data_IF_622717587548
#
_entry.id   IF_622717587548
#
_cell.length_a   1.000
_cell.length_b   1.000
_cell.length_c   1.000
_cell.angle_alpha   90.00
_cell.angle_beta   90.00
_cell.angle_gamma   90.00
#
_symmetry.space_group_name_H-M   'P 1'
#
loop_
_entity.id
_entity.type
_entity.pdbx_description
1 polymer ?
#
# COMPACT_ATOMS: atom_id res chain seq x y z
N UNK A 1 61.35 24.66 20.44
CA UNK A 1 60.70 23.31 20.45
C UNK A 1 59.41 23.58 20.22
N UNK A 2 58.63 22.91 19.59
CA UNK A 2 57.46 22.88 19.12
C UNK A 2 55.82 22.51 20.15
N UNK A 3 54.89 23.16 20.20
CA UNK A 3 54.14 22.56 20.91
C UNK A 3 53.07 21.88 20.40
N UNK A 4 53.21 20.44 20.38
CA UNK A 4 52.24 20.24 19.63
C UNK A 4 50.15 20.25 20.12
N UNK A 5 49.45 20.32 19.32
CA UNK A 5 48.52 20.98 19.36
C UNK A 5 47.21 20.10 19.29
N UNK A 6 46.82 19.05 20.29
CA UNK A 6 45.51 18.31 19.77
C UNK A 6 44.45 18.63 19.52
N UNK A 7 44.32 17.83 18.42
CA UNK A 7 42.81 18.19 17.95
C UNK A 7 41.69 17.46 18.28
N UNK A 8 41.10 18.05 18.81
CA UNK A 8 39.20 17.35 19.82
C UNK A 8 39.17 17.20 18.10
N UNK A 9 38.63 15.69 17.92
CA UNK A 9 38.04 14.98 16.74
C UNK A 9 36.48 15.31 16.95
N UNK A 10 35.78 15.93 16.79
CA UNK A 10 34.08 15.62 17.04
C UNK A 10 33.73 14.51 16.04
N UNK A 11 33.80 13.26 16.66
CA UNK A 11 32.99 12.00 15.71
C UNK A 11 31.65 12.44 15.63
N UNK A 12 31.17 12.65 14.06
CA UNK A 12 30.28 12.65 13.60
C UNK A 12 29.30 11.28 13.87
N UNK A 13 28.48 11.48 14.89
CA UNK A 13 27.81 9.83 15.01
C UNK A 13 26.76 10.00 13.99
N UNK A 14 27.06 9.45 13.06
CA UNK A 14 25.78 9.10 12.01
C UNK A 14 25.49 7.80 12.62
N UNK A 15 24.15 8.00 12.83
CA UNK A 15 23.10 6.76 13.23
C UNK A 15 22.95 6.35 11.98
N UNK A 16 23.24 5.32 11.73
CA UNK A 16 22.76 4.62 10.57
C UNK A 16 21.72 3.71 11.32
N UNK A 17 20.23 5.08 10.99
CA UNK A 17 19.34 4.25 11.40
C UNK A 17 19.04 2.96 10.43
N UNK A 18 19.10 2.34 10.64
CA UNK A 18 18.92 0.58 10.67
C UNK A 18 17.37 0.57 9.74
N UNK A 19 16.97 0.61 8.62
CA UNK A 19 15.75 0.52 7.95
C UNK A 19 14.74 -0.45 8.40
N UNK A 20 14.14 -0.02 9.07
CA UNK A 20 12.86 -1.29 9.70
C UNK A 20 12.46 -1.98 8.94
N UNK A 21 11.98 -2.88 9.18
CA UNK A 21 11.67 -4.39 8.54
C UNK A 21 9.79 -3.98 8.05
N UNK A 22 9.55 -4.46 7.19
CA UNK A 22 7.77 -4.00 6.45
C UNK A 22 7.27 -4.63 7.82
N UNK A 23 7.66 -5.88 8.27
CA UNK A 23 7.08 -6.87 9.40
C UNK A 23 6.58 -5.58 10.62
N UNK A 24 8.03 -5.30 11.33
CA UNK A 24 8.24 -4.22 12.69
C UNK A 24 7.08 -3.20 12.20
N UNK A 25 7.23 -2.33 10.78
CA UNK A 25 6.33 -1.27 10.70
C UNK A 25 4.82 -1.39 10.69
N UNK A 26 4.62 -2.82 9.90
CA UNK A 26 2.97 -2.89 10.26
C UNK A 26 2.43 -2.85 11.48
N UNK A 27 3.69 -3.99 12.34
CA UNK A 27 3.14 -4.40 13.79
C UNK A 27 2.93 -2.70 14.87
N UNK A 28 3.69 -1.94 14.35
CA UNK A 28 3.62 -0.64 14.51
C UNK A 28 1.90 0.06 13.94
N UNK A 29 1.99 0.30 13.05
CA UNK A 29 0.71 0.49 12.27
C UNK A 29 -0.28 -0.30 12.85
N UNK A 30 -0.78 -1.33 13.08
CA UNK A 30 -1.82 -1.96 14.07
C UNK A 30 -1.60 -1.23 15.12
N UNK A 31 -0.45 -1.37 15.80
CA UNK A 31 -0.79 -0.99 17.36
C UNK A 31 -1.56 0.85 17.08
N UNK A 32 -0.71 1.79 16.23
CA UNK A 32 -1.42 3.09 15.84
C UNK A 32 -2.52 3.19 15.69
N UNK A 33 -3.16 2.06 14.58
CA UNK A 33 -4.47 2.61 14.39
C UNK A 33 -5.41 1.51 15.47
N UNK A 34 -5.48 1.07 16.08
CA UNK A 34 -5.95 0.52 17.38
C UNK A 34 -6.21 1.30 18.40
N UNK A 35 -4.66 2.21 19.14
CA UNK A 35 -4.91 3.21 19.65
C UNK A 35 -5.38 4.77 18.94
N UNK A 36 -5.87 4.32 17.61
CA UNK A 36 -6.15 5.58 16.68
C UNK A 36 -5.69 6.89 16.86
N UNK A 37 -3.92 6.85 16.74
CA UNK A 37 -3.33 7.91 16.35
C UNK A 37 -2.85 7.94 15.03
N UNK A 38 -3.10 8.04 14.22
CA UNK A 38 -3.62 8.06 12.73
C UNK A 38 -2.81 8.89 11.68
N UNK A 39 -2.06 10.25 12.58
CA UNK A 39 -0.83 11.31 12.38
C UNK A 39 0.03 10.42 11.62
N UNK A 40 0.87 9.54 12.72
CA UNK A 40 2.54 9.01 12.04
C UNK A 40 2.10 7.75 10.89
N UNK A 41 0.72 7.32 11.06
CA UNK A 41 0.26 5.75 10.00
C UNK A 41 0.41 6.66 8.68
N UNK A 42 -0.33 7.90 8.73
CA UNK A 42 -0.67 8.52 7.82
C UNK A 42 0.82 9.13 6.95
N UNK A 43 1.90 9.58 8.03
CA UNK A 43 3.11 10.58 7.49
C UNK A 43 3.91 9.77 6.98
N UNK A 44 4.05 8.26 7.60
CA UNK A 44 4.78 7.11 6.82
C UNK A 44 4.11 6.60 5.82
N UNK A 45 3.13 6.46 5.43
CA UNK A 45 2.95 6.01 4.41
C UNK A 45 3.26 6.76 3.32
N UNK A 46 2.55 8.54 3.54
CA UNK A 46 2.56 9.17 2.38
C UNK A 46 4.38 10.01 2.10
N UNK A 47 4.72 9.62 3.56
CA UNK A 47 6.66 9.77 2.96
C UNK A 47 7.30 9.21 1.92
N UNK A 48 6.96 7.72 2.01
CA UNK A 48 7.08 6.79 1.02
C UNK A 48 6.51 7.09 -0.10
N UNK A 49 5.08 7.09 -0.05
CA UNK A 49 4.16 7.52 -1.30
C UNK A 49 4.18 8.39 -2.14
N UNK A 50 4.46 9.83 -1.51
CA UNK A 50 3.77 11.19 -2.55
C UNK A 50 5.68 11.46 -3.34
N UNK A 51 6.55 10.71 -3.42
CA UNK A 51 8.00 11.16 -4.13
C UNK A 51 7.57 10.08 -5.22
N UNK A 52 6.74 9.11 -5.73
CA UNK A 52 6.38 8.32 -6.68
C UNK A 52 5.71 9.65 -7.48
N UNK A 53 4.82 10.75 -7.06
CA UNK A 53 3.91 11.78 -7.89
C UNK A 53 4.75 12.33 -8.39
N UNK A 54 6.02 13.08 -8.34
CA UNK A 54 6.80 14.32 -8.55
C UNK A 54 6.34 14.86 -9.64
N UNK A 55 5.76 13.98 -11.06
CA UNK A 55 5.79 14.21 -12.34
C UNK A 55 4.14 14.13 -12.78
N UNK A 56 3.09 13.88 -11.45
CA UNK A 56 1.56 13.45 -11.41
C UNK A 56 0.59 15.19 -11.87
N UNK A 57 -0.11 14.54 -12.70
CA UNK A 57 -1.17 15.94 -13.01
C UNK A 57 -2.40 15.68 -12.00
N UNK A 58 -2.47 14.46 -10.85
CA UNK A 58 -3.69 13.84 -10.50
C UNK A 58 -3.31 14.70 -9.43
N UNK A 59 -2.20 14.28 -8.48
CA UNK A 59 -2.25 15.18 -7.54
C UNK A 59 -0.76 15.91 -7.26
N UNK A 60 -0.77 16.79 -5.94
CA UNK A 60 0.43 17.97 -6.12
C UNK A 60 0.95 17.07 -5.10
N UNK A 61 2.55 16.71 -4.91
CA UNK A 61 3.20 15.95 -3.90
C UNK A 61 3.38 17.07 -2.98
N UNK A 62 3.64 18.46 -3.06
CA UNK A 62 3.77 19.62 -2.42
C UNK A 62 2.85 19.88 -1.46
N UNK A 63 1.80 19.74 -1.60
CA UNK A 63 0.47 19.96 -1.14
C UNK A 63 0.51 18.39 0.18
N UNK A 64 1.37 18.46 0.55
CA UNK A 64 1.29 17.45 1.91
C UNK A 64 0.00 17.76 3.01
N UNK A 65 -0.22 18.78 3.19
CA UNK A 65 -1.16 18.92 4.11
C UNK A 65 -2.29 18.97 3.95
N UNK A 66 -2.75 18.96 2.75
CA UNK A 66 -4.22 18.36 2.04
C UNK A 66 -4.16 16.95 1.76
N UNK A 67 -2.84 16.84 1.35
CA UNK A 67 -3.01 14.70 1.40
C UNK A 67 -3.26 14.30 2.93
N UNK A 68 -2.64 14.49 4.18
CA UNK A 68 -2.94 13.96 5.64
C UNK A 68 -4.50 14.56 6.22
N UNK A 69 -5.19 15.90 5.22
CA UNK A 69 -6.03 15.75 6.20
C UNK A 69 -7.31 14.86 5.26
N UNK A 70 -7.27 14.61 4.16
CA UNK A 70 -8.02 13.42 3.22
C UNK A 70 -7.79 12.29 3.61
N UNK A 71 -6.38 11.79 4.01
CA UNK A 71 -6.07 10.20 4.83
C UNK A 71 -6.73 10.14 5.78
N UNK A 72 -6.69 11.60 7.45
CA UNK A 72 -7.31 11.56 8.25
C UNK A 72 -8.95 10.92 8.40
N UNK A 73 -9.53 11.64 7.06
CA UNK A 73 -11.01 11.75 6.58
C UNK A 73 -10.95 10.11 6.51
N UNK A 74 -10.59 9.60 5.37
CA UNK A 74 -10.36 8.13 4.88
C UNK A 74 -10.48 7.61 6.18
N UNK A 75 -9.08 7.43 7.03
CA UNK A 75 -9.29 6.45 8.22
C UNK A 75 -10.37 6.68 9.15
N UNK A 76 -10.57 8.06 9.52
CA UNK A 76 -12.14 8.08 10.09
C UNK A 76 -13.26 7.72 9.72
N UNK A 77 -13.36 7.65 8.37
CA UNK A 77 -14.63 6.84 8.18
C UNK A 77 -14.71 5.29 7.80
N UNK A 78 -13.84 4.13 8.58
CA UNK A 78 -13.48 2.95 8.44
C UNK A 78 -12.72 2.52 9.50
N UNK A 79 -12.51 3.34 10.43
CA UNK A 79 -11.00 2.96 11.18
C UNK A 79 -10.82 1.15 11.31
N UNK A 80 -11.99 0.76 11.66
CA UNK A 80 -11.77 -0.90 12.66
C UNK A 80 -11.33 -1.70 11.32
N UNK A 81 -11.90 -1.01 10.02
CA UNK A 81 -11.57 -1.56 8.63
C UNK A 81 -10.49 -1.74 8.66
N UNK A 82 -9.60 -0.86 8.15
CA UNK A 82 -8.24 -0.40 8.27
C UNK A 82 -7.30 -1.01 9.09
N UNK A 83 -8.01 -0.94 10.05
CA UNK A 83 -7.04 -2.01 11.32
C UNK A 83 -6.66 -3.24 11.11
N UNK A 84 -8.12 -3.86 10.68
CA UNK A 84 -8.20 -5.52 10.46
C UNK A 84 -7.33 -5.32 8.87
N UNK A 85 -7.45 -4.58 8.32
CA UNK A 85 -6.62 -4.75 6.70
C UNK A 85 -5.29 -4.73 6.98
N UNK A 86 -4.42 -3.87 7.85
CA UNK A 86 -3.23 -3.96 7.96
C UNK A 86 -3.09 -4.99 9.22
N UNK A 87 -4.06 -6.00 9.41
CA UNK A 87 -4.02 -6.81 10.21
C UNK A 87 -4.09 -8.08 9.66
N UNK A 88 -4.17 -8.10 8.23
CA UNK A 88 -4.98 -8.98 7.36
C UNK A 88 -6.35 -9.67 7.42
N UNK A 89 -7.23 -9.23 8.62
CA UNK A 89 -8.18 -9.35 8.73
C UNK A 89 -9.48 -9.28 7.68
N UNK A 90 -9.67 -7.78 7.25
CA UNK A 90 -10.94 -7.23 6.80
C UNK A 90 -10.83 -6.24 5.39
N UNK A 91 -11.76 -5.97 4.81
CA UNK A 91 -11.04 -5.46 2.94
C UNK A 91 -11.75 -4.37 2.13
N UNK A 92 -11.01 -3.63 1.69
CA UNK A 92 -11.10 -2.50 0.32
C UNK A 92 -10.47 -1.09 -0.26
N UNK A 93 -10.50 -0.13 -0.27
CA UNK A 93 -11.25 0.24 -1.74
C UNK A 93 -11.92 -0.27 -2.72
N UNK A 94 -11.65 -0.43 -3.77
CA UNK A 94 -11.37 -1.78 -4.09
C UNK A 94 -10.41 -3.10 -4.15
N UNK A 95 -10.36 -3.68 -3.14
CA UNK A 95 -9.24 -5.01 -2.91
C UNK A 95 -9.87 -5.84 -3.19
N UNK A 96 -9.22 -6.35 -4.00
CA UNK A 96 -8.69 -8.13 -4.45
C UNK A 96 -8.12 -8.76 -3.43
N UNK A 97 -8.43 -9.66 -2.92
CA UNK A 97 -7.50 -10.46 -2.00
C UNK A 97 -7.56 -11.92 -2.45
N UNK A 98 -6.20 -12.34 -2.90
CA UNK A 98 -6.30 -13.80 -2.90
C UNK A 98 -6.39 -14.74 -1.71
N UNK A 99 -7.45 -15.63 -1.35
CA UNK A 99 -7.77 -16.00 -0.59
C UNK A 99 -8.50 -17.61 -0.42
N UNK A 100 -9.18 -18.44 0.58
CA UNK A 100 -9.77 -19.58 0.31
C UNK A 100 -11.48 -18.97 0.57
N UNK A 101 -12.20 -19.89 0.62
CA UNK A 101 -13.14 -19.79 1.05
C UNK A 101 -13.57 -19.91 2.67
N UNK A 102 -12.94 -20.07 3.28
CA UNK A 102 -12.29 -19.78 4.65
C UNK A 102 -12.13 -18.44 4.68
N UNK A 103 -11.61 -17.63 3.88
CA UNK A 103 -10.66 -16.26 3.73
C UNK A 103 -9.83 -16.24 4.42
N UNK A 104 -8.39 -17.55 4.62
CA UNK A 104 -7.38 -17.80 4.98
C UNK A 104 -6.44 -17.38 3.48
N UNK A 105 -5.07 -16.46 3.41
CA UNK A 105 -4.21 -16.61 2.50
C UNK A 105 -3.78 -17.78 2.24
N UNK A 106 -2.86 -17.94 1.39
CA UNK A 106 -1.24 -18.90 0.41
C UNK A 106 -0.56 -18.24 2.06
N UNK A 107 -0.33 -19.57 2.65
CA UNK A 107 1.31 -20.00 3.49
C UNK A 107 2.60 -19.78 2.61
N UNK A 108 3.80 -19.06 3.43
CA UNK A 108 4.52 -18.69 2.64
C UNK A 108 5.20 -19.91 1.90
N UNK A 109 4.62 -21.05 2.27
CA UNK A 109 5.60 -22.52 1.28
C UNK A 109 4.60 -22.68 0.01
N UNK A 110 3.30 -22.08 0.28
CA UNK A 110 2.34 -22.16 -0.61
C UNK A 110 2.66 -21.00 -1.82
N UNK A 111 3.44 -19.59 -1.65
CA UNK A 111 3.55 -18.89 -2.22
C UNK A 111 4.97 -18.72 -2.78
N UNK A 112 5.54 -19.85 -2.28
CA UNK A 112 6.98 -20.51 -3.34
C UNK A 112 6.50 -21.09 -4.48
N UNK A 113 5.43 -21.96 -4.28
CA UNK A 113 4.56 -23.26 -5.49
C UNK A 113 4.02 -21.77 -6.24
N UNK A 114 3.56 -21.17 -5.94
CA UNK A 114 2.60 -20.51 -6.68
C UNK A 114 3.74 -19.49 -7.65
N UNK A 115 5.04 -18.50 -7.05
CA UNK A 115 5.72 -18.16 -7.67
C UNK A 115 6.52 -19.47 -8.73
N UNK A 116 7.06 -20.54 -8.34
CA UNK A 116 7.83 -21.29 -8.88
C UNK A 116 7.39 -22.08 -10.28
N UNK A 117 5.49 -21.67 -10.14
CA UNK A 117 4.53 -21.70 -11.81
C UNK A 117 5.07 -20.81 -11.89
N UNK A 118 5.09 -19.41 -11.84
CA UNK A 118 5.03 -17.79 -12.34
C UNK A 118 6.67 -18.08 -13.18
N UNK A 119 7.76 -18.70 -12.31
CA UNK A 119 9.09 -18.60 -13.10
C UNK A 119 8.63 -19.65 -14.72
N UNK A 120 8.29 -20.47 -14.38
CA UNK A 120 8.36 -21.88 -15.54
C UNK A 120 7.74 -21.26 -16.59
N UNK A 121 5.98 -20.50 -16.18
CA UNK A 121 4.95 -19.81 -16.96
C UNK A 121 6.31 -18.35 -18.04
N UNK A 122 7.21 -17.63 -17.25
CA UNK A 122 7.60 -16.63 -17.85
C UNK A 122 9.36 -17.21 -18.26
N UNK A 123 9.71 -18.01 -18.32
CA UNK A 123 10.72 -19.28 -18.56
C UNK A 123 11.09 -18.91 -19.93
N UNK A 124 10.24 -18.69 -20.89
CA UNK A 124 10.19 -18.94 -22.74
C UNK A 124 10.38 -19.98 -23.14
N UNK A 125 10.67 -21.12 -22.40
CA UNK A 125 10.63 -22.56 -22.48
C UNK A 125 9.08 -23.21 -22.97
N UNK A 126 9.16 -23.96 -23.60
CA UNK A 126 7.97 -24.87 -23.56
C UNK A 126 7.38 -25.67 -22.14
N UNK A 127 6.18 -25.18 -21.66
CA UNK A 127 6.13 -26.17 -20.31
C UNK A 127 4.51 -26.39 -20.73
N UNK A 128 4.58 -27.96 -20.27
CA UNK A 128 3.41 -28.37 -20.62
C UNK A 128 2.31 -27.61 -19.20
N UNK A 129 2.85 -27.21 -17.77
CA UNK A 129 2.11 -26.15 -16.93
C UNK A 129 1.19 -25.22 -17.42
N UNK A 130 2.35 -24.60 -18.44
CA UNK A 130 2.24 -22.78 -18.90
C UNK A 130 0.96 -22.89 -19.66
N UNK A 131 0.65 -24.29 -20.36
CA UNK A 131 -0.41 -24.66 -21.64
C UNK A 131 -1.82 -24.97 -20.71
N UNK A 132 -1.71 -25.76 -20.02
CA UNK A 132 -2.56 -25.93 -18.98
C UNK A 132 -3.28 -25.40 -18.32
N UNK A 133 -2.20 -23.84 -17.98
CA UNK A 133 -2.88 -22.55 -17.23
C UNK A 133 -3.34 -21.36 -18.04
N UNK A 134 -2.52 -21.30 -19.45
CA UNK A 134 -3.66 -20.90 -20.46
C UNK A 134 -5.07 -21.15 -20.74
N UNK A 135 -5.41 -22.73 -20.58
CA UNK A 135 -6.57 -23.14 -20.48
C UNK A 135 -7.65 -23.15 -19.37
N UNK A 136 -6.94 -22.82 -18.12
CA UNK A 136 -7.96 -22.86 -17.23
C UNK A 136 -9.30 -22.36 -17.38
N UNK A 137 -8.64 -20.72 -18.21
CA UNK A 137 -10.10 -19.63 -18.17
C UNK A 137 -10.33 -19.71 -19.91
N UNK A 138 -10.98 -18.98 -20.23
CA UNK A 138 -11.06 -18.40 -21.29
C UNK A 138 -10.36 -16.97 -22.00
N UNK A 139 -9.64 -16.78 -22.77
CA UNK A 139 -9.80 -17.75 -24.21
C UNK A 139 -8.95 -18.49 -24.16
N UNK A 140 -8.96 -19.90 -24.93
CA UNK A 140 -8.09 -21.20 -24.85
C UNK A 140 -7.01 -20.97 -25.86
N UNK A 141 -5.63 -21.06 -25.15
CA UNK A 141 -4.86 -21.57 -26.09
C UNK A 141 -4.75 -22.80 -26.88
N UNK A 142 -4.23 -23.12 -28.09
CA UNK A 142 -3.70 -24.39 -28.94
C UNK A 142 -2.46 -24.49 -28.30
N UNK A 143 -2.50 -25.72 -28.89
CA UNK A 143 -1.14 -26.53 -28.37
C UNK A 143 0.03 -26.01 -29.11
N UNK A 144 -0.17 -26.00 -30.27
CA UNK A 144 0.77 -25.64 -31.45
C UNK A 144 0.83 -23.93 -30.74
N UNK A 145 0.55 -23.26 -30.40
CA UNK A 145 0.66 -22.21 -30.57
C UNK A 145 1.54 -21.87 -28.72
N UNK A 146 1.02 -22.28 -28.05
CA UNK A 146 1.68 -22.64 -26.52
C UNK A 146 3.21 -23.13 -27.24
N UNK A 147 3.16 -24.49 -27.90
CA UNK A 147 4.53 -24.99 -27.71
C UNK A 147 5.11 -23.77 -29.11
N UNK A 148 4.44 -23.04 -29.73
CA UNK A 148 5.46 -21.63 -30.63
C UNK A 148 5.78 -20.85 -29.25
N UNK A 149 5.66 -21.12 -27.93
CA UNK A 149 5.88 -19.81 -27.12
C UNK A 149 4.89 -18.54 -27.00
N UNK A 150 3.66 -18.61 -27.42
CA UNK A 150 2.43 -18.38 -26.87
C UNK A 150 2.19 -17.87 -25.62
N UNK A 151 1.78 -17.30 -25.07
CA UNK A 151 1.54 -16.90 -23.53
C UNK A 151 0.57 -16.40 -23.45
N UNK A 152 -1.01 -16.83 -23.07
CA UNK A 152 -2.43 -16.05 -22.72
C UNK A 152 -1.93 -14.50 -22.24
N UNK A 153 -1.10 -14.96 -20.99
CA UNK A 153 -0.90 -13.35 -19.82
C UNK A 153 0.56 -13.46 -20.22
N UNK A 154 0.91 -12.93 -21.11
CA UNK A 154 1.93 -12.51 -21.49
C UNK A 154 1.98 -11.13 -22.99
N UNK A 155 0.47 -11.85 -23.42
CA UNK A 155 0.31 -11.75 -25.36
C UNK A 155 -0.46 -9.93 -24.74
N UNK A 156 0.03 -9.09 -25.21
CA UNK A 156 -0.82 -7.98 -26.04
C UNK A 156 -1.08 -7.49 -27.44
N UNK A 157 -1.99 -7.00 -27.57
CA UNK A 157 -1.95 -6.34 -29.40
C UNK A 157 -0.83 -5.98 -30.09
N UNK A 158 0.20 -6.20 -29.57
CA UNK A 158 1.67 -5.93 -30.34
C UNK A 158 2.67 -6.77 -29.69
N UNK A 159 2.37 -7.91 -29.53
CA UNK A 159 3.63 -8.80 -29.28
C UNK A 159 2.91 -10.00 -28.61
N UNK A 160 3.13 -11.38 -28.76
CA UNK A 160 2.91 -12.26 -27.71
C UNK A 160 3.38 -12.58 -26.51
N UNK A 161 4.76 -11.65 -26.31
CA UNK A 161 5.40 -12.23 -25.39
C UNK A 161 6.29 -11.05 -25.15
N UNK A 162 5.13 -10.18 -23.87
CA UNK A 162 5.56 -9.11 -23.63
C UNK A 162 6.85 -9.11 -22.46
N UNK A 163 8.04 -8.22 -22.56
CA UNK A 163 9.01 -8.01 -22.11
C UNK A 163 8.68 -7.38 -20.62
N UNK A 164 7.86 -6.47 -20.58
CA UNK A 164 7.08 -5.48 -19.77
C UNK A 164 6.59 -6.11 -18.55
N UNK A 165 5.64 -7.22 -18.71
CA UNK A 165 4.91 -8.32 -18.53
C UNK A 165 5.74 -9.49 -18.11
N UNK A 166 6.87 -9.71 -18.55
CA UNK A 166 7.55 -10.71 -17.28
C UNK A 166 8.49 -10.04 -16.48
N UNK A 167 8.52 -8.65 -16.57
CA UNK A 167 9.55 -7.94 -15.91
C UNK A 167 8.38 -7.96 -14.19
N UNK A 168 7.73 -7.23 -14.49
CA UNK A 168 6.20 -7.27 -13.92
C UNK A 168 6.02 -8.60 -13.13
N UNK A 169 5.67 -9.83 -13.58
CA UNK A 169 5.63 -11.38 -12.87
C UNK A 169 6.43 -11.83 -12.33
N UNK A 170 8.35 -11.67 -12.62
CA UNK A 170 8.82 -11.56 -12.11
C UNK A 170 9.29 -10.73 -10.55
N UNK A 171 8.91 -9.55 -10.22
CA UNK A 171 8.53 -9.24 -8.94
C UNK A 171 8.04 -9.53 -7.63
N UNK A 172 6.89 -10.60 -8.41
CA UNK A 172 6.37 -11.22 -7.40
C UNK A 172 6.93 -12.76 -6.75
N UNK A 173 8.59 -13.23 -7.27
CA UNK A 173 9.34 -13.69 -6.65
C UNK A 173 9.88 -13.73 -5.48
N UNK A 174 9.21 -12.28 -4.34
CA UNK A 174 10.14 -12.31 -3.09
C UNK A 174 9.31 -12.86 -2.42
N UNK A 175 9.51 -12.69 -1.43
CA UNK A 175 8.83 -13.65 -0.53
C UNK A 175 7.64 -12.63 0.29
N UNK A 176 6.67 -13.18 0.34
CA UNK A 176 5.44 -12.44 1.03
C UNK A 176 5.55 -12.61 2.41
N UNK A 177 5.50 -11.70 3.38
CA UNK A 177 5.08 -11.19 4.78
C UNK A 177 3.29 -11.68 4.59
N UNK A 178 3.00 -11.32 3.57
CA UNK A 178 1.08 -10.72 3.63
C UNK A 178 0.38 -11.13 2.33
N UNK A 179 -0.40 -11.35 2.64
CA UNK A 179 -1.22 -12.13 1.55
C UNK A 179 -1.27 -11.05 0.22
N UNK A 180 -1.13 -11.55 -0.82
CA UNK A 180 -1.14 -10.80 -2.54
C UNK A 180 -2.43 -9.80 -2.76
N UNK A 181 -2.59 -8.65 -2.56
CA UNK A 181 -3.88 -8.02 -2.72
C UNK A 181 -3.85 -6.75 -4.16
N UNK A 182 -4.75 -6.40 -4.74
CA UNK A 182 -4.75 -5.00 -5.06
C UNK A 182 -5.45 -3.93 -5.11
N UNK A 183 -5.21 -3.01 -4.65
CA UNK A 183 -5.99 -1.99 -4.75
C UNK A 183 -6.02 -0.66 -5.87
N UNK A 184 -7.73 -1.04 -5.99
CA UNK A 184 -7.86 -0.17 -7.23
C UNK A 184 -9.13 0.88 -7.09
N UNK A 185 -9.45 2.29 -7.79
CA UNK A 185 -10.15 3.34 -7.71
C UNK A 185 -11.07 2.69 -8.87
N UNK A 186 -12.21 2.61 -8.67
CA UNK A 186 -13.56 3.03 -9.78
C UNK A 186 -14.77 3.57 -9.58
N UNK A 187 -15.14 4.66 -9.82
CA UNK A 187 -16.55 5.44 -9.72
C UNK A 187 -17.54 4.61 -9.75
N UNK A 188 -17.78 3.48 -10.48
CA UNK A 188 -18.90 2.24 -10.45
C UNK A 188 -18.12 1.05 -9.72
N UNK A 189 -17.77 0.59 -8.36
CA UNK A 189 -17.48 -0.07 -7.69
C UNK A 189 -17.73 -1.56 -8.07
N UNK A 190 -19.28 -1.56 -8.00
CA UNK A 190 -19.97 -2.79 -8.22
C UNK A 190 -20.07 -3.44 -9.95
N UNK A 191 -20.23 -2.04 -10.58
CA UNK A 191 -19.48 -2.67 -12.13
C UNK A 191 -18.30 -3.25 -12.25
N UNK A 192 -17.34 -2.21 -11.50
CA UNK A 192 -16.09 -3.04 -12.22
C UNK A 192 -15.59 -4.56 -11.01
N UNK A 193 -16.29 -4.59 -9.92
CA UNK A 193 -15.92 -6.17 -9.28
C UNK A 193 -16.72 -7.13 -10.28
N UNK A 194 -17.86 -6.83 -11.41
CA UNK A 194 -18.47 -7.36 -12.05
C UNK A 194 -17.66 -7.83 -13.41
N UNK A 195 -17.00 -6.89 -13.32
CA UNK A 195 -15.87 -7.26 -14.99
C UNK A 195 -15.09 -7.54 -14.66
N UNK A 196 -14.28 -7.72 -13.15
CA UNK A 196 -12.93 -8.58 -12.73
C UNK A 196 -13.68 -10.18 -12.69
N UNK A 197 -14.49 -10.12 -12.27
CA UNK A 197 -15.53 -11.38 -12.20
C UNK A 197 -15.77 -12.51 -13.30
N UNK A 198 -15.97 -11.35 -14.62
CA UNK A 198 -15.99 -12.07 -16.39
C UNK A 198 -14.58 -12.00 -16.75
N UNK A 199 -13.59 -11.00 -15.68
CA UNK A 199 -11.84 -11.03 -16.22
C UNK A 199 -11.95 -10.15 -17.44
N UNK A 200 -13.07 -9.10 -17.28
CA UNK A 200 -12.96 -8.35 -18.35
C UNK A 200 -12.65 -7.23 -17.79
N UNK A 201 -11.37 -6.69 -18.94
CA UNK A 201 -10.16 -5.35 -18.25
C UNK A 201 -9.64 -5.72 -17.08
N UNK A 202 -9.59 -6.48 -16.48
CA UNK A 202 -8.97 -7.27 -14.94
C UNK A 202 -7.63 -7.10 -15.16
N UNK A 203 -6.53 -7.49 -14.22
CA UNK A 203 -5.51 -7.33 -14.01
C UNK A 203 -5.10 -8.47 -14.72
N UNK A 204 -4.04 -8.88 -15.48
CA UNK A 204 -3.04 -10.38 -16.00
C UNK A 204 -2.61 -11.20 -15.15
N UNK A 205 -1.57 -9.98 -14.12
CA UNK A 205 -0.99 -10.64 -12.76
C UNK A 205 -1.99 -11.50 -12.20
N UNK A 206 -3.23 -11.08 -11.83
CA UNK A 206 -4.34 -11.53 -10.83
C UNK A 206 -4.81 -12.87 -11.52
N UNK A 207 -4.99 -12.82 -12.75
CA UNK A 207 -5.75 -13.48 -13.46
C UNK A 207 -4.74 -15.00 -13.38
N UNK A 208 -3.40 -14.65 -14.00
CA UNK A 208 -2.95 -15.93 -14.02
C UNK A 208 -2.43 -16.41 -12.53
N UNK A 209 -1.83 -15.83 -11.61
CA UNK A 209 -2.43 -16.02 -9.90
C UNK A 209 -3.40 -17.15 -9.81
N UNK A 210 -4.58 -16.52 -10.31
CA UNK A 210 -5.86 -17.66 -9.73
C UNK A 210 -5.85 -18.34 -10.40
N UNK A 211 -5.37 -18.24 -11.82
CA UNK A 211 -5.57 -20.12 -12.91
C UNK A 211 -3.94 -20.89 -12.21
N UNK A 212 -3.33 -20.03 -11.50
CA UNK A 212 -2.11 -20.87 -11.14
C UNK A 212 -2.48 -21.66 -10.02
N UNK A 213 -3.23 -21.30 -8.94
CA UNK A 213 -3.87 -21.69 -7.59
C UNK A 213 -4.73 -22.78 -8.06
N UNK A 214 -5.62 -22.19 -9.39
CA UNK A 214 -6.81 -23.14 -9.90
C UNK A 214 -5.85 -24.48 -10.71
N UNK A 215 -4.74 -24.52 -10.81
CA UNK A 215 -3.95 -25.89 -11.74
C UNK A 215 -3.30 -26.62 -10.51
N UNK A 216 -2.68 -26.09 -9.87
CA UNK A 216 -1.90 -26.45 -8.35
C UNK A 216 -3.05 -27.35 -7.28
N UNK A 217 -4.28 -26.67 -7.07
CA UNK A 217 -5.79 -27.44 -6.81
C UNK A 217 -5.51 -28.43 -7.68
N UNK A 218 -5.92 -28.37 -8.55
CA UNK A 218 -6.88 -29.43 -9.85
C UNK A 218 -5.53 -30.70 -9.62
N UNK A 219 -4.20 -30.28 -9.53
CA UNK A 219 -3.32 -31.27 -9.87
C UNK A 219 -2.73 -31.75 -7.73
N UNK A 220 -3.67 -31.21 -6.83
CA UNK A 220 -3.54 -31.47 -5.13
C UNK A 220 -2.33 -31.49 -5.37
N UNK A 221 -1.19 -30.33 -5.66
CA UNK A 221 -0.65 -30.19 -5.43
C UNK A 221 -0.70 -28.59 -3.50
N UNK A 222 -1.82 -27.87 -4.05
CA UNK A 222 -2.25 -27.37 -3.10
C UNK A 222 -3.55 -28.23 -2.27
N UNK A 223 -3.96 -27.91 -1.17
CA UNK A 223 -4.84 -28.70 -0.22
C UNK A 223 -6.18 -27.81 -0.56
N UNK A 224 -6.19 -26.73 -0.54
CA UNK A 224 -7.14 -25.84 -0.97
C UNK A 224 -7.27 -25.12 -1.87
N UNK A 225 -8.21 -24.36 -2.78
CA UNK A 225 -8.05 -23.67 -3.75
C UNK A 225 -8.60 -22.06 -3.27
N UNK A 226 -7.18 -21.68 -3.86
CA UNK A 226 -7.48 -19.75 -3.62
C UNK A 226 -8.20 -19.06 -4.59
N UNK A 227 -9.00 -17.87 -4.01
CA UNK A 227 -9.53 -17.39 -5.19
C UNK A 227 -9.49 -15.81 -5.07
N UNK A 228 -10.27 -15.23 -5.82
CA UNK A 228 -9.74 -13.50 -5.71
C UNK A 228 -11.58 -13.39 -5.06
N UNK A 229 -10.98 -12.74 -3.71
CA UNK A 229 -12.48 -12.24 -2.61
C UNK A 229 -12.45 -10.86 -3.18
N UNK A 230 -13.50 -10.10 -3.39
CA UNK A 230 -13.16 -8.75 -3.82
C UNK A 230 -14.69 -7.17 -2.85
N UNK A 231 -14.34 -6.67 -2.35
CA UNK A 231 -15.14 -5.83 -1.44
C UNK A 231 -15.32 -3.98 -1.88
N UNK A 232 -15.89 -3.72 -0.61
CA UNK A 232 -15.90 -2.40 -0.71
C UNK A 232 -15.97 -1.49 0.76
N UNK A 233 -15.34 -1.71 1.57
CA UNK A 233 -15.05 -0.98 2.79
C UNK A 233 -14.83 1.17 3.07
N UNK A 234 -14.75 1.44 1.56
CA UNK A 234 -14.66 2.96 1.45
C UNK A 234 -15.21 3.15 -0.06
N UNK A 235 -16.20 4.81 0.32
CA UNK A 235 -16.60 4.96 -0.03
C UNK A 235 -16.15 6.29 -0.23
N UNK A 236 -15.77 6.52 -1.60
CA UNK A 236 -14.97 8.26 -1.81
C UNK A 236 -16.17 9.05 -1.97
N UNK A 237 -16.16 10.10 -1.22
CA UNK A 237 -17.00 11.49 -1.02
C UNK A 237 -16.99 13.18 -1.05
N UNK A 238 -15.46 12.99 -1.74
CA UNK A 238 -14.51 13.74 -2.36
C UNK A 238 -13.52 13.89 -3.79
N UNK A 239 -13.92 14.76 -4.70
CA UNK A 239 -13.41 14.02 -5.87
C UNK A 239 -11.65 14.16 -5.69
N UNK A 240 -11.53 15.30 -4.58
CA UNK A 240 -10.09 14.83 -4.45
C UNK A 240 -9.70 14.33 -3.28
N UNK A 241 -10.57 13.02 -3.03
CA UNK A 241 -10.19 11.47 -2.36
C UNK A 241 -9.87 10.87 -3.07
N UNK A 242 -10.24 10.74 -4.59
CA UNK A 242 -10.20 9.96 -5.78
C UNK A 242 -8.83 9.17 -5.93
N UNK A 243 -8.03 10.40 -6.51
CA UNK A 243 -6.41 9.96 -6.21
C UNK A 243 -5.58 9.41 -5.12
N UNK A 244 -5.70 10.19 -3.98
CA UNK A 244 -4.91 10.64 -2.62
C UNK A 244 -5.43 8.96 -1.92
N UNK A 245 -6.46 8.37 -2.16
CA UNK A 245 -7.24 7.22 -1.17
C UNK A 245 -6.54 6.16 -2.10
N UNK A 246 -6.65 5.73 -2.93
CA UNK A 246 -6.23 4.60 -3.99
C UNK A 246 -4.39 4.92 -3.70
N UNK A 247 -3.79 6.21 -3.76
CA UNK A 247 -2.44 5.86 -3.33
C UNK A 247 -2.05 5.43 -2.24
N UNK A 248 -2.80 6.02 -0.57
CA UNK A 248 -2.47 5.91 0.54
C UNK A 248 -3.31 4.89 0.46
N UNK A 249 -3.97 4.09 0.32
CA UNK A 249 -4.56 2.50 0.74
C UNK A 249 -3.53 1.93 0.17
N UNK A 250 -2.78 1.79 -0.85
CA UNK A 250 -1.83 0.96 -2.36
C UNK A 250 -0.53 0.88 -1.17
N UNK A 251 0.01 2.02 -0.50
CA UNK A 251 0.98 1.88 0.58
C UNK A 251 0.60 1.58 1.70
N UNK A 252 -0.36 1.42 2.49
CA UNK A 252 -0.75 1.24 3.79
C UNK A 252 -0.98 -0.30 3.79
N UNK A 253 -1.56 -0.58 2.85
CA UNK A 253 -1.81 -2.44 2.72
C UNK A 253 -0.57 -2.87 1.59
N UNK A 254 0.84 -2.10 1.46
CA UNK A 254 1.87 -2.27 0.76
C UNK A 254 1.55 -3.41 -0.62
N UNK A 255 0.28 -3.42 -1.00
CA UNK A 255 -0.07 -4.10 -2.47
C UNK A 255 0.68 -4.11 -3.75
N UNK A 256 1.99 -3.39 -3.68
CA UNK A 256 2.97 -2.89 -4.73
C UNK A 256 3.81 -4.51 -5.11
N UNK A 257 3.46 -4.67 -6.91
CA UNK A 257 4.29 -5.98 -7.57
C UNK A 257 5.71 -6.01 -6.89
N UNK A 258 6.66 -4.81 -6.55
CA UNK A 258 7.65 -5.09 -6.28
C UNK A 258 7.72 -5.46 -4.76
N UNK A 259 6.86 -5.60 -3.92
CA UNK A 259 6.29 -5.71 -2.47
C UNK A 259 5.53 -7.12 -2.67
N UNK A 260 5.21 -7.87 -3.72
CA UNK A 260 4.63 -8.94 -4.29
C UNK A 260 3.48 -8.96 -4.31
N UNK A 261 2.72 -7.82 -3.75
CA UNK A 261 1.36 -7.19 -4.18
C UNK A 261 0.70 -7.62 -5.78
N UNK A 262 -0.07 -7.05 -6.20
CA UNK A 262 -0.71 -7.16 -7.20
C UNK A 262 -0.70 -5.97 -8.04
N UNK A 263 -0.55 -4.72 -7.47
CA UNK A 263 -0.69 -3.44 -8.33
C UNK A 263 0.97 -3.35 -8.27
N UNK A 264 0.50 -3.44 -10.18
CA UNK A 264 1.56 -3.30 -11.74
C UNK A 264 1.48 -2.21 -11.77
N UNK A 265 0.41 -0.94 -11.58
CA UNK A 265 0.76 0.15 -11.96
C UNK A 265 0.60 1.24 -10.62
N UNK A 266 1.20 2.69 -10.79
CA UNK A 266 0.70 3.25 -9.86
C UNK A 266 -0.76 4.08 -9.59
N UNK A 267 -0.81 3.73 -8.50
CA UNK A 267 -2.11 4.52 -7.84
C UNK A 267 -2.42 6.17 -8.22
N UNK A 268 -3.84 6.50 -8.11
CA UNK A 268 -3.91 7.63 -8.06
C UNK A 268 -3.90 8.61 -9.23
N UNK A 269 -3.34 7.35 -10.65
CA UNK A 269 -3.02 7.92 -11.71
C UNK A 269 -4.14 7.69 -12.99
N UNK A 270 -5.54 6.79 -12.60
CA UNK A 270 -6.28 5.76 -13.36
C UNK A 270 -7.44 6.56 -13.44
N UNK A 271 -7.73 8.12 -12.39
CA UNK A 271 -9.04 8.44 -11.13
C UNK A 271 -9.63 9.31 -12.25
N UNK A 272 -9.47 10.12 -13.32
CA UNK A 272 -9.98 11.07 -14.32
C UNK A 272 -11.51 10.42 -14.33
N UNK A 273 -12.16 9.26 -14.10
CA UNK A 273 -13.41 9.42 -13.89
C UNK A 273 -13.90 10.22 -12.47
N UNK A 274 -13.59 10.40 -11.83
CA UNK A 274 -14.08 11.09 -10.77
C UNK A 274 -14.30 12.66 -10.70
N UNK A 275 -13.77 13.37 -11.79
CA UNK A 275 -13.54 14.31 -12.28
C UNK A 275 -15.40 14.56 -13.17
N UNK A 276 -15.87 13.48 -13.23
CA UNK A 276 -17.13 13.78 -14.35
C UNK A 276 -18.20 13.48 -13.54
N UNK A 277 -17.95 13.46 -12.40
CA UNK A 277 -18.66 13.74 -11.26
C UNK A 277 -19.38 15.10 -11.23
N UNK A 278 -20.83 15.74 -10.63
CA UNK A 278 -20.99 16.90 -10.89
C UNK A 278 -20.69 17.16 -9.01
N UNK A 279 -20.64 18.27 -8.65
CA UNK A 279 -20.43 18.89 -7.10
C UNK A 279 -21.72 18.33 -6.37
N UNK A 280 -23.00 18.90 -6.76
CA UNK A 280 -24.21 18.30 -6.45
C UNK A 280 -24.72 16.95 -6.47
N UNK A 281 -23.67 15.82 -6.88
CA UNK A 281 -23.25 14.57 -6.63
C UNK A 281 -22.75 14.34 -5.46
N UNK A 282 -21.31 15.19 -5.44
CA UNK A 282 -20.87 14.84 -4.10
C UNK A 282 -21.31 15.29 -3.03
N UNK A 283 -21.99 16.18 -3.11
CA UNK A 283 -22.44 16.86 -1.56
C UNK A 283 -23.61 15.42 -0.63
N UNK A 284 -24.32 14.86 -2.21
CA UNK A 284 -25.26 13.80 -1.73
C UNK A 284 -24.52 12.45 -1.39
N UNK A 285 -23.47 12.37 -1.85
CA UNK A 285 -22.48 10.98 -1.64
C UNK A 285 -22.07 11.56 0.30
N UNK A 286 -21.52 12.92 0.42
CA UNK A 286 -21.18 13.17 1.61
C UNK A 286 -22.22 12.83 2.67
N UNK A 287 -23.14 13.72 2.40
CA UNK A 287 -24.61 13.77 3.25
C UNK A 287 -25.42 12.42 3.88
N UNK A 288 -24.71 11.35 2.38
CA UNK A 288 -25.39 9.87 2.65
C UNK A 288 -24.20 9.05 3.85
N UNK A 289 -23.08 9.67 3.17
CA UNK A 289 -22.13 9.52 4.72
C UNK A 289 -22.07 9.53 6.04
N UNK A 290 -22.32 10.99 6.00
CA UNK A 290 -23.00 11.29 7.43
C UNK A 290 -23.98 10.69 8.09
N UNK A 291 -24.90 10.26 7.36
CA UNK A 291 -26.41 9.53 7.85
C UNK A 291 -26.12 7.92 7.69
N UNK A 292 -25.39 7.29 7.33
CA UNK A 292 -24.85 5.74 7.24
C UNK A 292 -23.86 5.52 7.90
N UNK A 293 -23.07 6.31 8.12
CA UNK A 293 -21.83 5.90 8.90
C UNK A 293 -21.01 6.61 10.17
N UNK A 294 -20.53 6.10 11.00
CA UNK A 294 -20.03 6.66 11.94
C UNK A 294 -18.93 7.94 12.09
N UNK A 295 -18.85 8.90 10.73
CA UNK A 295 -18.02 9.53 10.01
C UNK A 295 -17.55 10.92 11.23
N UNK A 296 -18.81 11.78 11.15
CA UNK A 296 -18.86 12.96 12.20
C UNK A 296 -18.52 12.71 13.83
N UNK A 297 -18.91 11.33 14.54
CA UNK A 297 -17.89 11.26 15.66
C UNK A 297 -16.73 10.81 15.30
N UNK A 298 -16.46 10.35 14.78
CA UNK A 298 -14.71 10.04 14.61
C UNK A 298 -14.27 11.12 14.06
N UNK A 299 -14.42 11.84 13.31
CA UNK A 299 -13.82 13.25 12.94
C UNK A 299 -13.64 14.24 13.87
N UNK A 300 -15.13 14.24 15.12
CA UNK A 300 -14.89 14.83 16.13
C UNK A 300 -13.91 14.85 16.97
N UNK A 301 -13.49 13.41 17.28
CA UNK A 301 -12.36 12.85 18.16
C UNK A 301 -11.29 13.15 17.46
N UNK A 302 -11.13 12.65 16.16
CA UNK A 302 -9.68 13.23 15.10
C UNK A 302 -9.41 14.55 15.55
N UNK A 303 -10.39 15.66 15.40
CA UNK A 303 -10.14 17.36 15.69
C UNK A 303 -9.50 17.61 17.31
N UNK A 304 -9.76 16.64 18.14
CA UNK A 304 -10.11 16.75 20.02
C UNK A 304 -8.16 16.40 19.64
N UNK A 305 -8.17 14.96 19.30
CA UNK A 305 -6.47 14.64 19.17
C UNK A 305 -5.67 15.54 18.59
N UNK A 306 -5.68 16.03 17.48
CA UNK A 306 -4.64 16.72 16.58
C UNK A 306 -4.83 18.24 17.48
N UNK A 307 -5.56 18.63 18.23
CA UNK A 307 -5.61 19.73 19.32
C UNK A 307 -4.98 19.81 20.26
N UNK A 308 -5.05 18.63 20.90
CA UNK A 308 -4.19 17.84 22.10
C UNK A 308 -2.56 18.07 21.71
N UNK A 309 -2.63 17.15 20.55
CA UNK A 309 -1.22 16.75 20.20
C UNK A 309 -0.48 18.25 19.71
N UNK A 310 -1.42 19.53 18.63
CA UNK A 310 -0.42 20.50 18.68
C UNK A 310 0.18 21.25 20.34
N UNK A 311 -0.65 21.28 21.23
CA UNK A 311 -0.41 21.85 22.50
C UNK A 311 0.57 20.88 23.34
N UNK A 312 0.75 19.82 23.01
CA UNK A 312 1.75 18.69 23.29
C UNK A 312 3.07 19.38 22.87
N UNK A 313 3.28 19.08 21.72
CA UNK A 313 4.28 19.65 21.00
C UNK A 313 4.60 21.46 21.29
N UNK A 314 3.84 22.00 21.30
CA UNK A 314 3.55 23.57 21.76
C UNK A 314 4.85 23.81 23.09
N UNK A 315 4.24 22.42 24.27
CA UNK A 315 4.66 22.64 25.46
C UNK A 315 6.36 22.34 25.49
N UNK A 316 6.81 21.37 24.65
CA UNK A 316 7.79 20.58 24.29
C UNK A 316 9.09 21.23 23.77
N UNK A 317 8.56 22.04 23.33
CA UNK A 317 9.48 23.74 22.47
C UNK A 317 9.92 24.58 24.12
N UNK A 318 8.55 25.00 24.55
CA UNK A 318 8.99 25.65 26.01
C UNK A 318 9.77 25.25 26.77
N UNK A 319 10.01 24.11 27.05
CA UNK A 319 10.90 23.58 27.87
C UNK A 319 12.20 23.30 27.91
N UNK A 320 12.55 23.59 26.52
CA UNK A 320 13.96 23.76 26.22
C UNK A 320 14.78 24.68 26.18
N UNK A 321 13.91 25.65 25.87
CA UNK A 321 14.31 27.56 26.12
C UNK A 321 14.44 28.02 27.52
N UNK A 322 13.85 27.22 28.53
CA UNK A 322 14.12 27.65 29.63
C UNK A 322 15.29 26.83 30.62
N UNK A 323 16.08 25.99 29.89
CA UNK A 323 17.53 25.51 29.83
C UNK A 323 18.48 26.00 30.11
N UNK A 324 18.48 27.29 28.77
CA UNK A 324 19.63 27.89 28.74
C UNK A 324 20.53 28.64 29.24
N UNK A 325 19.46 29.03 29.90
CA UNK A 325 20.25 31.25 31.15
C UNK A 325 20.80 30.90 32.32
N UNK A 326 21.16 29.45 32.89
CA UNK A 326 22.22 29.67 33.67
C UNK A 326 23.76 28.61 33.58
N UNK A 327 24.25 29.46 32.64
CA UNK A 327 25.71 29.16 33.24
C UNK A 327 25.79 30.16 34.40
N UNK A 328 26.89 29.39 35.59
CA UNK A 328 27.10 29.81 37.33
C UNK A 328 28.25 31.11 36.87
N UNK A 329 28.42 31.96 36.86
CA UNK A 329 29.15 32.92 37.34
C UNK A 329 30.72 32.73 38.19
N UNK A 330 31.34 32.39 37.48
CA UNK A 330 32.56 31.60 38.16
C UNK A 330 33.25 33.10 38.97
N UNK A 331 32.54 33.44 40.04
CA UNK A 331 33.22 34.69 41.27
C UNK A 331 34.15 34.27 41.12
N UNK A 332 35.72 34.67 40.25
CA UNK A 332 37.19 35.12 40.51
C UNK A 332 36.94 36.06 41.92
N UNK A 333 37.32 35.25 43.21
CA UNK A 333 37.58 36.64 44.17
C UNK A 333 38.72 36.68 44.98
N UNK A 334 39.73 37.89 44.03
CA UNK A 334 40.38 38.08 44.05
C UNK A 334 41.84 37.88 45.72
N UNK A 335 42.50 36.68 45.63
CA UNK A 335 43.11 36.07 46.76
C UNK A 335 44.45 36.69 47.08
N UNK A 336 44.25 38.28 47.57
CA UNK A 336 45.64 38.73 48.13
C UNK A 336 45.99 38.61 49.39
N UNK A 337 47.19 38.18 49.25
CA UNK A 337 48.44 37.81 50.67
C UNK A 337 49.78 38.09 50.06
N UNK A 338 50.19 38.86 51.18
CA UNK A 338 51.69 39.86 51.24
C UNK A 338 52.56 38.62 51.60
#
# INVERSE_FOLDING_TARGET
>A
MAIAGSKSGKQSRTLEVLAESSDARRHRWVHLLGSQHYEPVIYDVLSDELPKYTNSRAIDPADIVSHIRECALILASAPKVFLAAVEGNLPSIHIHLLADKEGQAPSPVQYLQIRDMIEDYTSGCPSEHAHQMDNISPPFASLQASSEGHRKYLSTPSTDRSSKRIITLNRLSTPLAYPPSEVGYALNAHKRLAQHRARQSSNYVMNLVEDICTYLFQTNVLPQQFKRHRYIFYLIVRPGQAAIAEIFCSGLLQCWADLGGFNAYPAGRSVASSKRVRSGEWEKYLDLAREMSPLEGNMKVLKERAENWRQALEWEDETEDEKTDKEPETAFDDMDVT
#
